data_IF_999595080853
#
_entry.id   IF_999595080853
#
_cell.length_a   1.000
_cell.length_b   1.000
_cell.length_c   1.000
_cell.angle_alpha   90.00
_cell.angle_beta   90.00
_cell.angle_gamma   90.00
#
_symmetry.space_group_name_H-M   'P 1'
#
loop_
_entity.id
_entity.type
_entity.pdbx_description
1 polymer ?
#
# COMPACT_ATOMS: atom_id res chain seq x y z
N UNK A 1 15.31 -19.15 -7.01
CA UNK A 1 14.04 -18.76 -6.62
C UNK A 1 12.55 -18.67 -7.03
N UNK A 2 13.03 -17.15 -7.64
CA UNK A 2 11.27 -16.82 -8.25
C UNK A 2 10.88 -17.55 -9.35
N UNK A 3 11.32 -18.45 -9.89
CA UNK A 3 11.03 -19.17 -11.23
C UNK A 3 10.29 -20.01 -11.05
N UNK A 4 10.15 -20.86 -9.74
CA UNK A 4 9.67 -21.48 -9.24
C UNK A 4 8.45 -21.33 -8.41
N UNK A 5 7.85 -20.20 -8.25
CA UNK A 5 6.85 -19.61 -7.91
C UNK A 5 6.25 -18.88 -8.77
N UNK A 6 6.28 -18.32 -10.20
CA UNK A 6 5.68 -17.72 -10.61
C UNK A 6 4.03 -17.94 -11.34
N UNK A 7 3.80 -16.81 -10.97
CA UNK A 7 2.17 -16.60 -11.03
C UNK A 7 1.52 -16.96 -12.68
N UNK A 8 1.21 -18.07 -13.12
CA UNK A 8 0.87 -18.17 -14.82
C UNK A 8 -0.42 -16.95 -15.39
N UNK A 9 0.55 -16.00 -16.12
CA UNK A 9 -0.66 -15.12 -16.48
C UNK A 9 -0.97 -15.07 -18.25
N UNK A 10 -1.97 -14.88 -18.84
CA UNK A 10 -1.60 -15.76 -20.24
C UNK A 10 -0.97 -14.19 -20.53
N UNK A 11 -0.84 -14.25 -22.05
CA UNK A 11 -0.47 -13.06 -22.52
C UNK A 11 -0.94 -11.67 -22.79
N UNK A 12 -2.50 -12.03 -22.77
CA UNK A 12 -3.33 -10.77 -22.77
C UNK A 12 -4.07 -10.45 -21.39
N UNK A 13 -3.31 -11.26 -20.54
CA UNK A 13 -3.82 -10.57 -19.23
C UNK A 13 -2.78 -9.19 -18.27
N UNK A 14 -2.98 -8.28 -17.99
CA UNK A 14 -2.47 -7.22 -17.33
C UNK A 14 -3.07 -7.46 -15.90
N UNK A 15 -2.27 -7.40 -14.75
CA UNK A 15 -2.21 -7.76 -13.36
C UNK A 15 -1.72 -6.70 -12.52
N UNK A 16 -1.73 -5.85 -11.46
CA UNK A 16 -1.60 -4.83 -10.86
C UNK A 16 -2.04 -5.37 -9.34
N UNK A 17 -1.45 -6.08 -9.15
CA UNK A 17 -1.69 -6.59 -7.56
C UNK A 17 -1.32 -5.41 -6.17
N UNK A 18 -1.73 -4.99 -5.55
CA UNK A 18 -1.90 -4.29 -4.34
C UNK A 18 -2.34 -4.56 -3.25
N UNK A 19 -2.83 -5.87 -2.69
CA UNK A 19 -3.00 -6.17 -1.18
C UNK A 19 -2.93 -8.15 -1.24
N UNK A 20 -2.24 -8.47 -0.42
CA UNK A 20 -2.67 -9.53 0.00
C UNK A 20 -3.36 -10.39 0.84
N UNK A 21 -4.23 -11.89 0.48
CA UNK A 21 -5.37 -11.89 1.15
C UNK A 21 -4.82 -12.65 2.64
N UNK A 22 -4.05 -12.72 2.85
CA UNK A 22 -3.67 -13.26 4.34
C UNK A 22 -4.24 -14.84 4.48
N UNK A 23 -4.29 -15.37 3.29
CA UNK A 23 -4.49 -17.02 3.61
C UNK A 23 -3.52 -17.89 2.99
N UNK A 24 -2.08 -16.79 2.62
CA UNK A 24 -0.78 -17.81 2.09
C UNK A 24 -1.13 -18.38 0.48
N UNK A 25 -2.06 -17.88 0.20
CA UNK A 25 -2.55 -18.34 -1.07
C UNK A 25 -3.28 -17.69 -2.43
N UNK A 26 -3.44 -16.35 -2.09
CA UNK A 26 -4.13 -15.59 -3.10
C UNK A 26 -3.83 -13.56 -2.49
N UNK A 27 -4.25 -13.03 -3.45
CA UNK A 27 -4.27 -11.79 -3.34
C UNK A 27 -4.87 -11.34 -4.40
N UNK A 28 -5.25 -9.58 -3.81
CA UNK A 28 -6.29 -8.64 -4.65
C UNK A 28 -5.52 -8.02 -5.83
N UNK A 29 -6.42 -7.86 -6.73
CA UNK A 29 -5.05 -6.90 -7.34
C UNK A 29 -6.29 -6.24 -8.78
N UNK A 30 -6.08 -5.36 -9.49
CA UNK A 30 -6.56 -4.80 -10.56
C UNK A 30 -6.11 -5.87 -11.78
N UNK A 31 -7.53 -6.51 -12.53
CA UNK A 31 -7.12 -7.40 -13.51
C UNK A 31 -7.40 -6.68 -15.02
N UNK A 32 -6.97 -6.57 -15.92
CA UNK A 32 -7.29 -6.03 -17.27
C UNK A 32 -6.83 -7.02 -18.46
N UNK A 33 -8.08 -7.60 -18.89
CA UNK A 33 -8.14 -8.99 -20.08
C UNK A 33 -8.99 -8.65 -20.85
N UNK A 34 -9.00 -8.85 -21.94
CA UNK A 34 -10.84 -8.98 -22.87
C UNK A 34 -12.01 -9.50 -22.50
N UNK A 35 -11.86 -10.38 -21.19
CA UNK A 35 -12.93 -11.28 -20.94
C UNK A 35 -13.62 -10.44 -19.07
N UNK A 36 -12.61 -9.36 -18.89
CA UNK A 36 -12.78 -8.80 -17.35
C UNK A 36 -11.32 -8.04 -17.19
N UNK A 37 -12.01 -6.51 -16.72
CA UNK A 37 -11.11 -5.25 -16.70
C UNK A 37 -12.13 -4.99 -15.04
N UNK A 38 -11.20 -4.90 -13.73
CA UNK A 38 -11.59 -4.49 -12.46
C UNK A 38 -11.14 -5.25 -11.15
N UNK A 39 -11.67 -5.32 -10.46
CA UNK A 39 -10.21 -6.00 -8.89
C UNK A 39 -11.12 -6.96 -8.43
N UNK A 40 -10.17 -7.79 -8.37
CA UNK A 40 -10.64 -9.49 -8.30
C UNK A 40 -9.53 -10.22 -7.29
N UNK A 41 -9.96 -11.28 -6.89
CA UNK A 41 -9.22 -12.05 -5.73
C UNK A 41 -8.37 -13.37 -6.50
N UNK A 42 -7.22 -13.33 -6.59
CA UNK A 42 -6.78 -13.74 -7.29
C UNK A 42 -5.20 -15.49 -6.87
N UNK A 43 -5.80 -16.63 -6.75
CA UNK A 43 -5.00 -17.37 -6.59
C UNK A 43 -3.69 -17.54 -6.66
N UNK A 44 -2.85 -17.95 -6.24
CA UNK A 44 -1.42 -17.75 -6.32
C UNK A 44 -0.79 -18.63 -7.62
N UNK A 45 -1.51 -19.54 -8.15
CA UNK A 45 -1.47 -20.76 -9.58
C UNK A 45 -2.23 -20.22 -10.38
N UNK A 46 -2.81 -18.96 -10.43
CA UNK A 46 -3.86 -18.26 -11.11
C UNK A 46 -4.92 -18.91 -12.27
N UNK A 47 -5.05 -20.61 -11.12
CA UNK A 47 -6.36 -20.90 -11.51
C UNK A 47 -7.50 -20.75 -11.37
N UNK A 48 -7.51 -19.48 -10.43
CA UNK A 48 -9.15 -19.17 -9.69
C UNK A 48 -8.81 -17.93 -9.35
N UNK A 49 -10.13 -17.41 -10.26
CA UNK A 49 -10.11 -16.08 -9.99
C UNK A 49 -11.46 -15.74 -9.63
N UNK A 50 -11.80 -14.92 -8.64
CA UNK A 50 -12.73 -14.47 -8.16
C UNK A 50 -13.01 -12.99 -8.52
N UNK A 51 -13.92 -12.48 -9.22
CA UNK A 51 -14.04 -11.02 -9.98
C UNK A 51 -14.72 -10.86 -8.52
N UNK A 52 -14.38 -9.18 -8.21
CA UNK A 52 -15.55 -8.30 -7.30
C UNK A 52 -16.12 -7.51 -7.98
N UNK A 53 -15.52 -6.65 -9.05
CA UNK A 53 -16.11 -5.38 -9.30
C UNK A 53 -15.45 -5.60 -10.61
N UNK A 54 -16.31 -5.00 -11.79
CA UNK A 54 -15.63 -4.96 -13.10
C UNK A 54 -15.94 -3.36 -12.87
N UNK A 55 -14.82 -2.48 -13.98
CA UNK A 55 -14.34 -1.12 -14.01
C UNK A 55 -15.82 -0.93 -14.92
N UNK A 56 -15.83 0.76 -14.77
CA UNK A 56 -16.99 1.35 -15.37
C UNK A 56 -16.32 1.22 -17.00
N UNK A 57 -15.44 1.94 -16.64
CA UNK A 57 -14.41 1.96 -18.06
C UNK A 57 -13.09 1.22 -17.68
N UNK A 58 -13.39 -0.12 -18.41
CA UNK A 58 -12.21 -1.18 -18.96
C UNK A 58 -10.55 -0.63 -18.85
N UNK A 59 -10.59 0.48 -19.76
CA UNK A 59 -9.64 1.00 -20.29
C UNK A 59 -8.75 2.29 -19.97
N UNK A 60 -9.63 2.63 -18.99
CA UNK A 60 -9.12 4.25 -18.22
C UNK A 60 -8.86 3.77 -17.02
N UNK A 61 -10.04 2.78 -16.41
CA UNK A 61 -10.05 3.12 -14.82
C UNK A 61 -9.17 1.94 -14.08
N UNK A 62 -8.82 2.45 -12.94
CA UNK A 62 -7.51 1.48 -12.12
C UNK A 62 -7.99 1.60 -10.48
N UNK A 63 -7.18 0.78 -10.41
CA UNK A 63 -7.88 0.67 -8.27
C UNK A 63 -6.74 0.13 -7.87
N UNK A 64 -6.35 0.34 -6.21
CA UNK A 64 -5.81 0.35 -5.55
C UNK A 64 -6.30 0.66 -3.74
N UNK A 65 -5.79 -0.52 -3.14
CA UNK A 65 -6.27 -0.32 -1.73
C UNK A 65 -5.60 -1.59 -0.89
N UNK A 66 -6.48 -1.86 0.20
CA UNK A 66 -5.79 -2.69 1.47
C UNK A 66 -6.93 -3.72 1.58
N UNK A 67 -6.34 -4.77 2.20
CA UNK A 67 -7.59 -6.07 2.73
C UNK A 67 -6.51 -6.15 4.65
N UNK A 68 -8.04 -6.07 5.33
CA UNK A 68 -7.86 -6.43 6.84
C UNK A 68 -7.63 -8.37 7.30
N UNK A 69 -8.16 -8.80 6.50
CA UNK A 69 -8.57 -10.20 6.71
C UNK A 69 -10.02 -10.43 6.51
N UNK A 70 -10.91 -9.19 6.81
CA UNK A 70 -11.92 -9.30 6.23
C UNK A 70 -13.20 -8.53 4.99
N UNK A 71 -12.46 -6.91 5.25
CA UNK A 71 -13.19 -6.33 4.60
C UNK A 71 -11.69 -5.98 3.62
N UNK A 72 -11.82 -5.89 2.17
CA UNK A 72 -11.46 -5.19 0.91
C UNK A 72 -11.88 -3.11 0.83
N UNK A 73 -10.83 -2.97 0.74
CA UNK A 73 -10.92 -1.21 0.89
C UNK A 73 -10.31 -0.82 -0.65
N UNK A 74 -10.89 -0.41 -1.32
CA UNK A 74 -9.67 0.30 -2.65
C UNK A 74 -10.79 1.93 -2.99
N UNK A 75 -9.41 2.62 -3.65
CA UNK A 75 -9.99 3.63 -4.24
C UNK A 75 -10.37 2.73 -5.88
N UNK A 76 -11.21 3.53 -6.69
CA UNK A 76 -11.05 3.40 -8.21
C UNK A 76 -11.32 4.29 -8.77
N UNK A 77 -10.07 4.75 -9.32
CA UNK A 77 -10.18 5.95 -9.95
C UNK A 77 -10.53 5.92 -11.39
N UNK A 78 -11.29 7.18 -11.75
CA UNK A 78 -12.23 7.15 -13.30
C UNK A 78 -11.40 7.82 -14.36
N UNK A 79 -10.10 6.85 -14.66
CA UNK A 79 -9.46 7.58 -15.22
C UNK A 79 -8.20 7.71 -15.46
N UNK A 80 -6.84 7.22 -16.17
CA UNK A 80 -5.44 7.31 -16.04
C UNK A 80 -4.58 8.89 -15.21
N UNK A 81 -5.21 9.76 -16.25
CA UNK A 81 -5.03 10.98 -15.91
C UNK A 81 -5.20 11.67 -15.16
N UNK A 82 -6.60 11.14 -14.73
CA UNK A 82 -7.34 12.71 -13.24
C UNK A 82 -7.42 11.47 -12.29
N UNK A 83 -6.88 11.17 -11.62
CA UNK A 83 -6.80 10.80 -10.36
C UNK A 83 -7.57 11.34 -9.59
N UNK A 84 -8.12 12.61 -9.54
CA UNK A 84 -8.88 13.25 -8.42
C UNK A 84 -10.07 12.85 -8.83
N UNK A 85 -10.82 11.84 -9.72
CA UNK A 85 -12.24 11.22 -9.51
C UNK A 85 -12.22 9.95 -9.42
N UNK A 86 -12.48 9.67 -8.33
CA UNK A 86 -12.34 8.31 -7.93
C UNK A 86 -13.53 8.09 -6.83
N UNK A 87 -13.97 6.93 -6.98
CA UNK A 87 -14.70 6.44 -5.64
C UNK A 87 -14.35 4.97 -4.63
N UNK A 88 -14.38 5.51 -3.54
CA UNK A 88 -13.95 3.99 -2.41
C UNK A 88 -14.83 3.51 -2.22
N UNK A 89 -14.44 2.13 -2.69
CA UNK A 89 -15.30 1.10 -2.25
C UNK A 89 -15.09 -0.09 -0.82
N UNK A 90 -15.95 -0.56 -0.48
CA UNK A 90 -15.45 -1.89 0.56
C UNK A 90 -16.13 -2.77 -0.14
N UNK A 91 -15.96 -4.03 0.34
CA UNK A 91 -15.97 -5.12 0.27
C UNK A 91 -15.74 -6.29 1.25
N UNK A 92 -16.79 -6.98 1.74
CA UNK A 92 -16.66 -7.74 2.80
C UNK A 92 -16.59 -9.03 2.59
N UNK A 93 -15.61 -9.82 2.38
CA UNK A 93 -15.28 -11.15 1.82
C UNK A 93 -16.12 -12.51 2.75
N UNK A 94 -16.49 -11.76 3.96
CA UNK A 94 -17.33 -13.09 4.71
C UNK A 94 -19.03 -13.18 3.98
N UNK A 95 -18.99 -11.88 3.77
CA UNK A 95 -20.77 -11.60 3.61
C UNK A 95 -20.96 -11.81 1.66
N UNK A 96 -19.83 -10.93 1.18
CA UNK A 96 -19.96 -10.42 -0.52
C UNK A 96 -20.48 -9.60 -0.41
N UNK A 97 -21.19 -8.71 0.34
CA UNK A 97 -21.59 -7.30 0.29
C UNK A 97 -20.54 -6.57 -0.25
N UNK A 98 -20.91 -5.63 -0.89
CA UNK A 98 -19.90 -4.28 -1.41
C UNK A 98 -21.22 -2.78 -1.02
N UNK A 99 -20.01 -2.01 -0.67
CA UNK A 99 -20.76 -0.84 -0.66
C UNK A 99 -19.71 0.40 -0.48
N UNK A 100 -20.46 1.86 -1.09
CA UNK A 100 -19.40 2.63 -1.69
C UNK A 100 -19.34 3.50 -0.54
N UNK A 101 -18.37 4.00 0.06
CA UNK A 101 -17.82 4.10 1.15
C UNK A 101 -17.40 5.91 1.07
N UNK A 102 -16.99 6.32 0.10
CA UNK A 102 -16.65 7.41 -0.37
C UNK A 102 -16.46 7.92 -1.44
N UNK A 103 -16.37 8.98 -2.08
CA UNK A 103 -16.49 9.24 -3.71
C UNK A 103 -15.34 10.69 -3.28
N UNK A 104 -14.86 11.37 -4.68
CA UNK A 104 -13.77 12.70 -4.53
C UNK A 104 -15.27 13.33 -4.75
N UNK A 105 -14.81 15.15 -4.55
CA UNK A 105 -15.56 16.14 -3.98
C UNK A 105 -15.31 17.22 -5.36
N UNK A 106 -16.42 17.43 -5.71
CA UNK A 106 -16.99 18.12 -6.65
C UNK A 106 -15.90 19.54 -6.69
N UNK A 107 -15.44 20.27 -7.52
CA UNK A 107 -15.07 21.52 -7.60
C UNK A 107 -15.77 22.35 -8.24
N UNK A 108 -15.99 23.81 -7.51
CA UNK A 108 -16.60 24.79 -8.19
C UNK A 108 -16.03 24.87 -9.72
N UNK A 109 -17.13 25.18 -10.55
CA UNK A 109 -16.66 25.39 -12.03
C UNK A 109 -16.10 24.15 -12.92
N UNK A 110 -16.64 22.71 -11.87
CA UNK A 110 -16.69 21.29 -12.53
C UNK A 110 -15.28 20.58 -12.26
N UNK A 111 -15.48 19.49 -12.67
CA UNK A 111 -14.51 18.54 -12.44
C UNK A 111 -14.57 18.47 -10.26
N UNK A 112 -13.13 18.00 -10.21
CA UNK A 112 -13.06 17.77 -8.54
C UNK A 112 -11.71 18.41 -8.12
N UNK A 113 -11.54 18.42 -6.70
CA UNK A 113 -10.38 18.99 -6.26
C UNK A 113 -9.34 17.96 -6.25
N UNK A 114 -8.31 18.54 -6.41
CA UNK A 114 -7.31 17.63 -6.48
C UNK A 114 -6.86 16.82 -5.60
N UNK A 115 -6.51 15.45 -5.74
CA UNK A 115 -6.33 15.08 -4.15
C UNK A 115 -4.88 14.27 -4.37
N UNK A 116 -4.37 13.89 -3.37
CA UNK A 116 -3.10 13.29 -3.25
C UNK A 116 -3.27 11.98 -4.01
N UNK A 117 -2.42 11.37 -4.76
CA UNK A 117 -2.56 9.54 -5.40
C UNK A 117 -2.02 8.85 -4.23
N UNK A 118 -3.04 8.76 -3.41
CA UNK A 118 -2.73 7.66 -2.54
C UNK A 118 -3.90 6.69 -2.47
N UNK A 119 -3.85 5.33 -1.90
CA UNK A 119 -4.97 4.39 -2.15
C UNK A 119 -5.63 4.67 -0.90
N UNK A 120 -6.19 3.93 -0.50
CA UNK A 120 -7.34 3.69 1.01
C UNK A 120 -6.29 2.68 1.96
N UNK A 121 -6.69 3.05 3.19
CA UNK A 121 -5.87 1.87 3.93
C UNK A 121 -7.08 1.21 4.51
N UNK A 122 -6.87 -0.14 5.07
CA UNK A 122 -8.12 -0.69 5.96
C UNK A 122 -7.95 -1.81 7.23
N UNK A 123 -8.28 -1.39 8.86
CA UNK A 123 -7.37 -2.38 9.58
C UNK A 123 -8.78 -2.16 10.67
N UNK A 124 -8.68 -3.77 11.02
CA UNK A 124 -10.00 -4.15 11.78
C UNK A 124 -11.61 -3.45 11.60
N UNK A 125 -11.64 -2.91 10.63
CA UNK A 125 -12.87 -2.78 10.22
C UNK A 125 -13.50 -1.34 9.52
N UNK A 126 -11.82 -0.45 9.80
CA UNK A 126 -11.75 1.23 9.71
C UNK A 126 -11.14 1.05 8.32
N UNK A 127 -11.83 2.08 7.86
CA UNK A 127 -11.28 2.66 6.47
C UNK A 127 -10.79 4.00 6.67
N UNK A 128 -9.90 3.88 6.11
CA UNK A 128 -8.93 5.25 5.47
C UNK A 128 -8.60 6.13 4.61
N UNK A 129 -9.13 7.36 3.96
CA UNK A 129 -8.72 8.06 2.80
C UNK A 129 -8.10 9.64 3.00
N UNK A 130 -7.64 9.99 1.66
CA UNK A 130 -8.11 11.14 1.76
C UNK A 130 -8.30 11.69 0.64
N UNK A 131 -9.10 12.72 -0.09
CA UNK A 131 -9.85 13.70 -0.67
C UNK A 131 -9.13 14.92 -0.82
N UNK A 132 -9.44 15.41 -2.06
CA UNK A 132 -9.32 17.09 -1.97
C UNK A 132 -10.47 17.54 -1.57
N UNK A 133 -10.25 18.56 -0.89
CA UNK A 133 -11.75 19.61 -0.36
C UNK A 133 -11.77 21.00 -0.93
N UNK A 134 -10.84 21.41 -1.49
CA UNK A 134 -10.91 23.09 -1.51
C UNK A 134 -9.72 23.50 -2.45
N UNK A 135 -9.24 24.72 -2.56
CA UNK A 135 -8.43 24.76 -3.64
C UNK A 135 -7.01 24.72 -3.01
N UNK A 136 -5.47 25.09 -3.21
CA UNK A 136 -4.53 25.20 -2.75
C UNK A 136 -3.71 23.43 -2.44
N UNK A 137 -4.28 22.39 -2.77
CA UNK A 137 -4.36 21.27 -2.48
C UNK A 137 -4.87 21.16 -1.05
N UNK A 138 -5.56 21.73 -0.75
CA UNK A 138 -6.61 21.15 0.76
C UNK A 138 -7.24 19.87 0.53
N UNK A 139 -7.24 19.13 1.53
CA UNK A 139 -7.52 17.82 1.84
C UNK A 139 -8.23 17.49 2.77
N UNK A 140 -9.17 16.91 2.98
CA UNK A 140 -9.82 16.17 4.06
C UNK A 140 -9.09 14.56 4.19
N UNK A 141 -8.75 14.36 5.67
CA UNK A 141 -8.42 12.70 6.00
C UNK A 141 -9.64 12.65 6.84
N UNK A 142 -10.00 11.31 5.93
CA UNK A 142 -11.51 10.29 6.20
C UNK A 142 -11.21 9.25 7.33
N UNK A 143 -11.79 9.05 8.31
CA UNK A 143 -12.02 7.18 8.95
C UNK A 143 -13.43 7.11 9.01
N UNK A 144 -13.60 5.91 8.22
CA UNK A 144 -14.65 5.33 7.94
C UNK A 144 -14.85 3.55 8.59
N UNK A 145 -15.98 3.86 9.40
CA UNK A 145 -16.03 2.42 10.14
C UNK A 145 -17.19 1.80 9.49
N UNK A 146 -16.33 0.69 8.43
CA UNK A 146 -17.26 -0.47 7.73
C UNK A 146 -18.21 -0.69 9.16
N UNK A 147 -18.11 -1.47 10.02
CA UNK A 147 -19.47 -1.82 10.76
C UNK A 147 -20.76 -1.07 11.13
N UNK A 148 -20.27 -0.03 11.16
CA UNK A 148 -21.20 0.84 11.80
C UNK A 148 -22.01 1.62 10.34
N UNK A 149 -20.91 1.50 9.46
CA UNK A 149 -21.83 2.61 8.40
C UNK A 149 -21.27 4.05 8.69
N UNK A 150 -20.52 4.55 9.29
CA UNK A 150 -20.26 6.16 9.49
C UNK A 150 -18.92 6.77 9.41
N UNK A 151 -18.85 7.73 8.44
CA UNK A 151 -17.90 8.34 8.06
C UNK A 151 -17.68 9.50 9.05
N UNK A 152 -16.13 9.80 8.90
CA UNK A 152 -15.72 11.20 9.84
C UNK A 152 -14.80 12.20 9.07
N UNK A 153 -14.55 12.92 8.98
CA UNK A 153 -13.38 13.92 8.37
C UNK A 153 -13.07 14.32 9.91
N UNK A 154 -11.37 13.48 10.07
CA UNK A 154 -10.92 14.15 11.36
C UNK A 154 -9.95 15.32 11.24
N UNK A 155 -9.03 15.41 9.81
CA UNK A 155 -8.48 16.13 9.88
C UNK A 155 -8.86 17.04 8.38
N UNK A 156 -8.83 18.55 8.59
CA UNK A 156 -9.13 19.17 7.05
C UNK A 156 -7.28 20.06 7.13
N UNK A 157 -6.50 20.06 6.03
CA UNK A 157 -5.06 20.24 5.99
C UNK A 157 -4.54 20.18 4.55
N UNK A 158 -3.68 19.88 4.49
CA UNK A 158 -2.65 19.24 3.49
C UNK A 158 -1.98 18.11 3.49
N UNK A 159 -2.83 17.22 4.24
CA UNK A 159 -2.03 15.85 3.98
C UNK A 159 -1.40 15.06 2.67
N UNK A 160 -0.74 14.45 3.11
CA UNK A 160 0.26 14.01 1.40
C UNK A 160 1.17 12.63 1.94
N UNK A 161 1.51 11.79 1.07
CA UNK A 161 1.99 10.81 1.45
C UNK A 161 1.24 9.63 1.60
N UNK A 162 1.40 8.54 2.41
CA UNK A 162 0.96 7.24 2.54
C UNK A 162 0.25 7.46 4.28
N UNK A 163 -0.86 6.94 4.29
CA UNK A 163 -1.32 6.87 5.52
C UNK A 163 -1.06 5.53 6.13
N UNK A 164 -0.60 5.81 7.66
CA UNK A 164 -0.38 4.17 8.49
C UNK A 164 -1.32 4.11 9.07
N UNK A 165 -2.22 3.19 8.81
CA UNK A 165 -2.78 2.15 10.31
C UNK A 165 -2.23 1.16 11.21
N UNK A 166 -1.96 1.56 12.01
CA UNK A 166 -1.34 0.98 13.37
C UNK A 166 -1.98 0.66 14.59
N UNK A 167 -2.66 -0.66 15.02
CA UNK A 167 -3.60 -0.29 16.24
C UNK A 167 -4.65 0.28 15.82
N UNK A 168 -5.25 0.77 16.71
CA UNK A 168 -6.30 2.15 16.68
C UNK A 168 -5.81 3.43 16.53
N UNK A 169 -4.39 3.27 15.60
CA UNK A 169 -4.24 5.09 15.40
C UNK A 169 -3.99 4.88 14.08
N UNK A 170 -4.08 6.05 13.10
CA UNK A 170 -4.05 6.05 12.13
C UNK A 170 -2.98 7.39 12.01
N UNK A 171 -1.94 7.49 11.44
CA UNK A 171 -1.05 8.61 10.89
C UNK A 171 -0.55 8.64 9.38
N UNK A 172 -0.09 10.49 9.20
CA UNK A 172 -0.03 10.94 8.13
C UNK A 172 0.41 11.97 8.17
N UNK A 173 1.41 12.36 7.08
CA UNK A 173 2.41 13.28 6.54
C UNK A 173 1.57 14.31 6.10
N UNK A 174 1.82 15.50 6.32
CA UNK A 174 1.39 16.74 5.94
C UNK A 174 2.52 17.96 5.30
N UNK A 175 2.22 18.60 4.70
CA UNK A 175 2.76 19.73 4.09
C UNK A 175 2.24 20.70 3.57
N UNK A 176 1.95 21.93 4.34
CA UNK A 176 1.30 23.46 4.90
C UNK A 176 1.29 24.10 3.31
N UNK A 177 2.73 23.75 2.94
CA UNK A 177 2.90 24.20 1.27
C UNK A 177 3.92 23.51 0.51
N UNK A 178 4.11 23.91 -1.00
CA UNK A 178 5.02 23.40 -1.85
C UNK A 178 6.06 23.62 -0.90
N UNK A 179 7.48 22.85 -0.55
CA UNK A 179 8.47 22.99 -0.13
C UNK A 179 8.45 23.45 1.36
N UNK A 180 7.31 23.48 1.97
CA UNK A 180 7.49 23.72 3.42
C UNK A 180 8.09 22.02 4.08
N UNK A 181 8.03 22.24 5.50
CA UNK A 181 8.81 20.82 6.03
C UNK A 181 7.45 20.16 6.51
N UNK A 182 7.58 19.12 6.35
CA UNK A 182 6.63 17.75 6.24
C UNK A 182 6.44 17.53 7.64
N UNK A 183 5.68 17.46 8.47
CA UNK A 183 5.14 17.04 9.55
C UNK A 183 4.04 16.13 9.77
N UNK A 184 4.33 15.02 10.57
CA UNK A 184 3.41 14.03 10.94
C UNK A 184 2.42 14.34 12.04
N UNK A 185 1.12 13.88 11.55
CA UNK A 185 -0.13 13.76 11.92
C UNK A 185 -0.62 12.43 12.52
N UNK A 186 -1.37 12.70 13.64
CA UNK A 186 -2.21 11.33 14.29
C UNK A 186 -3.49 11.14 14.69
N UNK A 187 -4.11 10.63 14.35
CA UNK A 187 -5.38 10.51 15.66
C UNK A 187 -5.93 9.05 15.62
N UNK A 188 -6.62 9.12 17.14
CA UNK A 188 -7.23 7.52 17.19
C UNK A 188 -8.32 7.10 16.10
N UNK A 189 -8.19 5.83 15.45
CA UNK A 189 -9.40 4.98 14.96
C UNK A 189 -10.47 5.26 15.77
N UNK A 190 -10.43 5.23 17.13
CA UNK A 190 -11.76 4.32 18.08
C UNK A 190 -11.96 6.06 18.59
N UNK A 191 -11.78 6.92 18.73
CA UNK A 191 -12.18 8.23 19.34
C UNK A 191 -12.47 9.30 18.09
N UNK A 192 -12.02 8.79 16.94
CA UNK A 192 -11.72 9.58 15.74
C UNK A 192 -11.83 11.39 15.94
N UNK A 193 -10.43 11.28 16.44
CA UNK A 193 -10.02 12.48 16.78
C UNK A 193 -8.54 12.65 16.42
N UNK A 194 -8.09 14.03 16.45
CA UNK A 194 -6.19 13.78 16.65
C UNK A 194 -5.94 13.72 17.87
N UNK A 195 -4.61 12.94 17.55
CA UNK A 195 -3.58 12.75 19.16
C UNK A 195 -2.36 12.90 18.93
N UNK A 196 -1.74 13.01 19.72
CA UNK A 196 0.03 13.45 19.73
C UNK A 196 0.49 12.46 18.93
N UNK A 197 1.58 12.90 17.94
CA UNK A 197 2.10 11.62 17.16
C UNK A 197 3.01 10.84 18.09
N UNK A 198 3.20 9.83 17.89
CA UNK A 198 3.72 8.70 18.56
C UNK A 198 4.75 8.49 18.40
N UNK A 199 5.93 8.17 19.53
CA UNK A 199 7.08 8.20 19.43
C UNK A 199 8.31 7.68 18.23
N UNK A 200 7.42 6.47 18.40
CA UNK A 200 8.28 6.00 16.69
C UNK A 200 7.98 6.62 15.29
N UNK A 201 6.96 7.56 15.40
CA UNK A 201 7.07 8.35 14.07
C UNK A 201 7.34 9.98 14.46
N UNK A 202 7.80 10.48 15.61
CA UNK A 202 8.44 11.35 16.06
C UNK A 202 9.77 12.17 15.11
N UNK A 203 9.84 13.59 14.79
CA UNK A 203 10.34 13.62 13.82
C UNK A 203 11.15 13.16 12.57
N UNK A 204 9.89 12.46 11.96
CA UNK A 204 9.59 12.24 10.68
C UNK A 204 9.31 12.83 9.52
N UNK A 205 10.23 13.00 8.54
CA UNK A 205 9.97 14.31 8.04
C UNK A 205 10.12 13.79 6.25
N UNK A 206 9.27 14.30 5.45
CA UNK A 206 8.61 13.83 3.90
C UNK A 206 8.93 12.06 3.90
N UNK A 207 8.19 11.68 4.74
CA UNK A 207 8.13 10.30 4.49
C UNK A 207 7.17 9.73 3.86
N UNK A 208 7.37 8.85 2.66
CA UNK A 208 6.42 8.25 1.64
C UNK A 208 6.49 6.73 2.09
N UNK A 209 5.53 6.06 2.47
CA UNK A 209 5.99 4.25 2.31
C UNK A 209 6.07 4.22 3.46
N UNK A 210 5.24 4.33 4.72
CA UNK A 210 4.71 4.04 5.79
C UNK A 210 4.14 2.52 5.53
N UNK A 211 4.49 1.31 6.45
CA UNK A 211 3.93 0.13 6.25
C UNK A 211 3.64 -0.38 7.55
N UNK A 212 2.37 -0.74 7.64
CA UNK A 212 1.98 -1.59 9.35
C UNK A 212 1.30 -3.21 9.23
N UNK A 213 2.07 -4.07 9.74
CA UNK A 213 1.23 -5.02 10.28
C UNK A 213 0.82 -4.81 11.97
N UNK A 214 -0.15 -4.72 12.19
CA UNK A 214 -1.17 -4.89 13.72
C UNK A 214 -0.21 -3.70 14.30
N UNK A 215 0.68 -3.84 15.38
CA UNK A 215 1.43 -2.53 15.86
C UNK A 215 2.66 -2.23 15.72
N UNK A 216 3.61 -3.16 14.52
CA UNK A 216 4.80 -3.36 14.17
C UNK A 216 4.76 -2.35 13.03
N UNK A 217 5.56 -1.49 13.08
CA UNK A 217 5.72 0.10 11.85
C UNK A 217 6.78 -0.43 11.22
N UNK A 218 7.35 0.04 9.58
CA UNK A 218 8.04 0.18 8.81
C UNK A 218 8.45 1.65 7.92
N UNK A 219 9.30 2.01 7.80
CA UNK A 219 9.20 3.19 7.25
C UNK A 219 10.93 3.44 6.55
N UNK A 220 10.96 4.04 5.52
CA UNK A 220 12.49 4.97 5.27
C UNK A 220 12.63 5.93 6.00
N UNK A 221 13.71 6.18 6.05
CA UNK A 221 14.30 7.76 6.86
C UNK A 221 13.88 8.73 5.36
N UNK A 222 14.12 9.95 6.40
CA UNK A 222 13.54 10.89 5.48
C UNK A 222 14.11 11.46 3.94
N UNK A 223 15.53 11.10 4.35
CA UNK A 223 16.72 10.58 3.08
C UNK A 223 16.51 9.32 1.88
N UNK A 224 15.60 8.57 2.75
CA UNK A 224 15.51 7.56 1.91
C UNK A 224 16.71 6.50 1.74
N UNK A 225 17.49 6.74 3.13
CA UNK A 225 19.08 5.99 3.28
C UNK A 225 18.67 5.19 3.89
N UNK A 226 17.88 5.15 5.04
CA UNK A 226 17.92 4.11 6.36
C UNK A 226 16.66 3.43 5.88
N UNK A 227 16.46 1.82 6.13
CA UNK A 227 15.10 1.09 6.59
C UNK A 227 15.05 1.10 8.34
N UNK A 228 13.34 1.77 8.48
CA UNK A 228 13.68 1.23 10.08
C UNK A 228 12.56 0.71 10.43
N UNK A 229 12.05 0.29 11.49
CA UNK A 229 11.19 -0.39 11.78
C UNK A 229 11.39 -0.07 13.48
N UNK A 230 9.56 -0.19 14.05
CA UNK A 230 9.69 -0.23 15.81
C UNK A 230 8.21 -1.14 15.81
N UNK A 231 8.71 -2.02 16.78
CA UNK A 231 7.44 -3.25 17.57
C UNK A 231 6.50 -2.47 17.76
N UNK A 232 6.00 -1.70 17.94
CA UNK A 232 5.04 -0.43 18.16
C UNK A 232 5.07 0.72 18.24
N UNK A 233 3.80 1.55 17.94
CA UNK A 233 4.32 3.17 17.85
C UNK A 233 4.88 3.59 19.14
N UNK A 234 4.69 3.11 20.15
CA UNK A 234 5.54 3.69 21.71
C UNK A 234 7.01 3.52 21.39
N UNK A 235 7.45 1.99 21.05
CA UNK A 235 8.64 1.75 20.86
C UNK A 235 9.82 2.62 20.29
N UNK A 236 11.33 2.34 20.31
CA UNK A 236 12.23 3.35 19.85
C UNK A 236 12.62 3.15 18.44
N UNK A 237 12.30 3.09 17.52
CA UNK A 237 12.87 2.65 15.82
C UNK A 237 14.12 2.24 15.94
N UNK A 238 14.76 0.78 15.48
CA UNK A 238 15.32 0.45 14.86
C UNK A 238 16.18 0.42 13.75
N UNK A 239 17.28 0.82 13.33
CA UNK A 239 17.40 1.02 11.70
C UNK A 239 17.81 -1.02 11.44
N UNK A 240 17.50 -1.09 10.06
CA UNK A 240 17.54 -2.32 10.06
C UNK A 240 18.68 -2.71 8.48
N UNK A 241 18.95 -1.65 7.66
CA UNK A 241 19.19 -1.46 6.57
C UNK A 241 19.77 -0.32 6.44
N UNK A 242 20.69 0.28 5.92
CA UNK A 242 21.34 1.54 5.30
C UNK A 242 21.84 1.44 3.99
N UNK A 243 21.45 1.81 3.14
CA UNK A 243 21.63 2.27 1.31
C UNK A 243 22.63 2.42 1.27
N UNK A 244 23.56 2.02 0.17
CA UNK A 244 25.16 2.80 0.20
C UNK A 244 25.36 3.41 -0.84
N UNK A 245 26.32 4.31 -1.05
CA UNK A 245 26.16 5.17 -2.87
C UNK A 245 25.33 6.57 -2.81
N UNK A 246 24.59 5.62 -3.72
CA UNK A 246 23.90 6.74 -5.02
C UNK A 246 22.50 5.72 -4.63
N UNK A 247 22.48 4.81 -4.19
CA UNK A 247 21.26 3.70 -3.48
C UNK A 247 20.22 4.86 -2.83
N UNK A 248 18.94 4.24 -3.02
CA UNK A 248 17.84 5.06 -2.22
C UNK A 248 16.75 3.65 -1.86
N UNK A 249 16.38 3.75 -0.43
CA UNK A 249 15.30 2.97 -0.49
C UNK A 249 13.88 3.54 -0.85
N UNK A 250 13.02 2.83 -1.82
CA UNK A 250 11.43 3.23 -2.34
C UNK A 250 10.69 3.31 -1.35
N UNK A 251 9.37 3.93 -1.74
CA UNK A 251 8.42 4.03 -0.77
C UNK A 251 7.87 2.99 -1.09
N UNK A 252 7.96 1.63 -1.61
CA UNK A 252 7.28 0.03 -1.61
C UNK A 252 7.56 -0.33 -0.34
N UNK A 253 7.64 0.14 0.59
CA UNK A 253 8.10 -0.70 2.24
C UNK A 253 6.76 -1.31 2.38
N UNK A 254 6.96 -2.61 2.49
CA UNK A 254 5.95 -3.52 3.23
C UNK A 254 6.28 -4.71 4.34
N UNK A 255 5.10 -4.52 4.97
CA UNK A 255 5.62 -5.37 6.47
C UNK A 255 4.23 -6.51 6.69
N UNK A 256 4.89 -7.03 7.16
CA UNK A 256 4.14 -8.65 7.42
C UNK A 256 4.85 -9.59 8.58
N UNK A 257 4.58 -9.76 9.58
CA UNK A 257 5.12 -10.29 10.77
C UNK A 257 6.47 -10.02 11.06
N UNK A 258 7.74 -11.17 10.54
CA UNK A 258 9.08 -10.56 11.04
C UNK A 258 9.57 -9.97 9.73
N UNK A 259 9.00 -10.08 8.79
CA UNK A 259 9.45 -9.74 7.30
C UNK A 259 9.00 -8.57 6.75
N UNK A 260 10.34 -7.56 5.87
CA UNK A 260 9.81 -6.33 5.33
C UNK A 260 10.41 -6.05 4.21
N UNK A 261 9.48 -5.99 3.06
CA UNK A 261 9.93 -6.03 1.40
C UNK A 261 10.14 -4.85 1.38
N UNK A 262 11.05 -4.27 0.46
CA UNK A 262 11.50 -2.96 0.15
C UNK A 262 12.33 -3.02 -1.22
N UNK A 263 12.09 -2.04 -1.91
CA UNK A 263 13.17 -1.70 -3.28
C UNK A 263 14.38 -0.98 -2.60
N UNK A 264 15.13 -1.14 -3.59
CA UNK A 264 16.26 0.02 -3.87
C UNK A 264 16.47 0.00 -5.18
N UNK A 265 15.64 0.92 -6.10
CA UNK A 265 15.76 0.50 -7.52
C UNK A 265 17.26 0.82 -8.37
N UNK A 266 16.84 -0.48 -9.17
CA UNK A 266 16.02 -1.06 -9.12
C UNK A 266 15.74 -2.56 -8.68
N UNK A 267 16.15 -3.05 -7.93
CA UNK A 267 16.39 -3.83 -6.52
C UNK A 267 15.50 -3.98 -5.73
N UNK A 268 14.96 -5.72 -5.76
CA UNK A 268 14.27 -5.92 -4.56
C UNK A 268 14.20 -6.73 -3.29
N UNK A 269 13.97 -6.51 -2.41
CA UNK A 269 14.66 -7.05 -0.82
C UNK A 269 13.82 -7.44 -0.06
N UNK A 270 14.13 -8.05 0.45
CA UNK A 270 13.62 -8.79 1.27
C UNK A 270 14.42 -8.81 2.88
N UNK A 271 14.25 -8.25 3.93
CA UNK A 271 14.82 -8.10 5.34
C UNK A 271 13.90 -8.80 6.37
N UNK A 272 14.98 -9.43 7.43
CA UNK A 272 14.17 -10.39 8.62
C UNK A 272 14.26 -9.88 9.60
N UNK A 273 13.37 -8.48 10.61
CA UNK A 273 13.46 -8.14 11.57
C UNK A 273 14.48 -8.56 12.92
N UNK A 274 14.23 -10.30 13.02
CA UNK A 274 14.72 -10.97 13.95
C UNK A 274 16.12 -11.15 14.05
N UNK A 275 16.13 -11.36 12.70
CA UNK A 275 18.08 -11.80 12.68
C UNK A 275 18.88 -10.45 12.03
N UNK A 276 17.87 -9.46 11.71
CA UNK A 276 18.22 -8.36 10.98
C UNK A 276 19.17 -8.59 9.55
N UNK A 277 18.89 -9.37 9.20
CA UNK A 277 19.69 -10.24 7.77
C UNK A 277 18.51 -9.57 6.98
N UNK A 278 18.97 -9.04 5.58
CA UNK A 278 18.33 -9.53 4.59
C UNK A 278 18.96 -9.72 3.09
N UNK A 279 17.94 -10.26 2.01
CA UNK A 279 17.93 -11.05 0.69
C UNK A 279 17.55 -9.81 -0.26
N UNK A 280 18.70 -9.87 -1.77
CA UNK A 280 18.23 -9.46 -2.52
C UNK A 280 16.90 -10.48 -3.51
N UNK A 281 16.24 -9.94 -3.95
CA UNK A 281 15.34 -10.77 -4.14
C UNK A 281 15.21 -10.63 -5.92
N UNK A 282 15.34 -9.73 -6.22
CA UNK A 282 15.62 -9.66 -7.89
C UNK A 282 16.54 -8.20 -7.96
N UNK A 283 17.25 -8.44 -9.02
CA UNK A 283 18.10 -7.01 -9.91
C UNK A 283 17.11 -6.08 -10.76
N UNK A 284 15.82 -6.51 -10.59
CA UNK A 284 15.34 -5.96 -12.13
C UNK A 284 13.81 -5.56 -11.73
N UNK A 285 13.97 -4.41 -10.70
CA UNK A 285 12.54 -3.29 -10.99
C UNK A 285 11.05 -4.26 -10.07
N UNK A 286 10.06 -3.40 -10.01
CA UNK A 286 8.96 -4.13 -9.24
C UNK A 286 8.84 -3.86 -7.86
N UNK A 287 7.46 -4.07 -7.51
CA UNK A 287 7.32 -3.78 -5.82
C UNK A 287 6.95 -5.08 -5.31
N UNK A 288 6.67 -4.95 -4.22
CA UNK A 288 6.87 -6.14 -3.05
C UNK A 288 5.40 -6.12 -2.27
N UNK A 289 4.71 -7.14 -1.96
CA UNK A 289 3.60 -7.10 -1.24
C UNK A 289 3.76 -8.46 0.36
N UNK A 290 3.92 -8.35 1.28
CA UNK A 290 4.03 -8.82 2.06
C UNK A 290 2.86 -9.14 3.35
N UNK A 291 3.02 -10.38 3.54
CA UNK A 291 2.38 -10.86 4.58
C UNK A 291 3.03 -12.21 5.66
N UNK A 292 1.99 -12.55 6.23
CA UNK A 292 2.61 -13.22 7.92
C UNK A 292 3.23 -14.54 7.06
N UNK A 293 3.04 -14.71 6.03
CA UNK A 293 3.17 -16.38 5.09
C UNK A 293 3.83 -15.85 4.00
N UNK A 294 4.01 -14.93 3.01
CA UNK A 294 3.61 -15.07 1.98
C UNK A 294 4.52 -13.61 1.39
N UNK A 295 5.32 -13.51 0.24
CA UNK A 295 5.49 -12.56 -0.46
C UNK A 295 5.16 -12.27 -1.76
N UNK A 296 4.47 -11.50 -2.61
CA UNK A 296 4.11 -11.53 -3.90
C UNK A 296 5.13 -10.58 -4.24
N UNK A 297 6.00 -10.57 -5.49
CA UNK A 297 6.76 -10.07 -6.07
C UNK A 297 6.45 -10.14 -7.61
N UNK A 298 6.53 -8.15 -8.29
CA UNK A 298 6.94 -8.36 -9.27
C UNK A 298 8.34 -7.51 -9.98
N UNK A 299 8.15 -8.09 -10.96
CA UNK A 299 9.93 -8.22 -11.41
C UNK A 299 9.55 -8.30 -12.93
N UNK A 300 10.85 -7.64 -13.18
CA UNK A 300 11.16 -7.90 -14.91
C UNK A 300 12.23 -8.86 -15.22
N UNK A 301 12.35 -9.92 -16.30
CA UNK A 301 13.48 -11.17 -16.63
C UNK A 301 14.89 -10.10 -17.11
N UNK A 302 14.83 -8.95 -16.89
CA UNK A 302 16.11 -8.22 -17.67
C UNK A 302 16.15 -6.61 -17.05
N UNK A 303 17.07 -5.97 -17.27
CA UNK A 303 17.36 -4.07 -17.53
C UNK A 303 16.85 -3.92 -19.03
N UNK A 304 16.96 -4.59 -19.52
CA UNK A 304 16.31 -4.40 -21.34
C UNK A 304 14.84 -4.79 -21.41
N UNK A 305 14.68 -5.24 -20.66
CA UNK A 305 12.71 -5.65 -20.82
C UNK A 305 12.10 -4.74 -19.46
N UNK A 306 12.11 -3.50 -19.53
CA UNK A 306 11.09 -2.64 -18.93
C UNK A 306 10.02 -2.23 -19.45
N UNK A 307 10.04 -3.19 -21.01
CA UNK A 307 8.68 -2.52 -21.61
C UNK A 307 8.12 -3.88 -21.69
N UNK A 308 8.96 -5.14 -21.68
CA UNK A 308 8.14 -6.10 -21.19
C UNK A 308 7.25 -6.58 -20.43
N UNK A 309 5.87 -7.30 -20.16
CA UNK A 309 4.79 -7.57 -19.29
C UNK A 309 5.54 -8.02 -18.08
N UNK A 310 5.49 -7.23 -16.58
CA UNK A 310 6.06 -7.15 -15.39
C UNK A 310 5.53 -9.17 -15.08
N UNK A 311 6.86 -9.86 -14.43
CA UNK A 311 6.35 -10.89 -14.05
C UNK A 311 5.94 -11.08 -12.63
N UNK A 312 5.34 -12.16 -12.60
CA UNK A 312 4.93 -11.70 -10.70
C UNK A 312 5.29 -13.56 -9.93
N UNK A 313 5.62 -13.24 -9.19
CA UNK A 313 5.76 -14.64 -8.08
C UNK A 313 5.53 -14.47 -7.16
N UNK A 314 4.21 -15.67 -6.19
CA UNK A 314 3.84 -15.75 -5.15
C UNK A 314 5.01 -16.68 -4.14
N UNK A 315 5.65 -16.25 -3.65
CA UNK A 315 6.63 -17.16 -2.95
C UNK A 315 6.21 -17.10 -1.10
N UNK A 316 6.02 -18.30 -0.66
CA UNK A 316 5.88 -18.50 0.73
C UNK A 316 7.15 -17.83 1.03
N UNK A 317 7.13 -17.88 2.48
CA UNK A 317 8.39 -17.00 3.17
C UNK A 317 8.94 -17.93 4.01
N UNK A 318 8.50 -19.82 4.34
CA UNK A 318 9.53 -20.45 4.25
C UNK A 318 10.13 -21.19 3.46
N UNK A 319 9.96 -20.77 1.96
CA UNK A 319 10.63 -21.29 1.08
C UNK A 319 12.00 -20.39 0.37
N UNK A 320 12.34 -19.29 1.45
CA UNK A 320 13.05 -18.45 1.42
C UNK A 320 14.04 -18.82 1.81
N UNK A 321 15.43 -18.84 0.90
CA UNK A 321 16.97 -19.15 1.89
C UNK A 321 17.21 -18.70 2.99
N UNK A 322 18.27 -19.10 3.36
CA UNK A 322 18.66 -18.39 4.70
C UNK A 322 19.22 -17.19 4.09
N UNK A 323 18.41 -16.20 4.89
CA UNK A 323 18.94 -14.69 4.70
C UNK A 323 20.68 -14.21 4.83
N UNK A 324 21.44 -14.20 4.18
CA UNK A 324 22.84 -13.81 4.68
C UNK A 324 23.05 -12.95 5.78
N UNK A 325 24.13 -13.39 6.26
CA UNK A 325 24.61 -12.00 7.37
C UNK A 325 24.92 -11.15 6.54
N UNK A 326 24.80 -9.67 7.46
CA UNK A 326 24.85 -8.30 6.94
C UNK A 326 26.51 -8.22 7.14
N UNK A 327 27.04 -8.18 5.89
CA UNK A 327 29.00 -8.34 6.37
C UNK A 327 28.94 -6.35 6.17
#
# INVERSE_FOLDING_TARGET
>A
MLEHHVVPLSRTTSLVPWAMAHDGRSFFGSVYSPAFSGVARISATAKQMTRIRAFPDPNNDQAGGAFDGRWLVWKEYHGFENLDDFTVWAWDSRTGQMSQVGTSKPAPGGGFWESPWRDSDVRDGIATWVQGAGPNEVTEVHVYDLRAGSDRVIRTGHAQGSFLLAGHLVAWPESPSRGARTKMYAASTLARIPVPVPRALRGLRGVSGLAADGRRIAYPDGPYKSLWWASSLRSNPQKIVTARGLDHIDNSVQIGGRYIGFGMQPRLFVADIKTRRYLEITGHGGYTEVDRTSLLVTYAKSSKALDAPARMAFVPLRDLPPLPACR
#
